data_IF_183156661371
#
_entry.id   IF_183156661371
#
_cell.length_a   1.000
_cell.length_b   1.000
_cell.length_c   1.000
_cell.angle_alpha   90.00
_cell.angle_beta   90.00
_cell.angle_gamma   90.00
#
_symmetry.space_group_name_H-M   'P 1'
#
loop_
_entity.id
_entity.type
_entity.pdbx_description
1 polymer ?
#
# COMPACT_ATOMS: atom_id res chain seq x y z
N UNK A 1 12.32 -27.25 13.08
CA UNK A 1 11.56 -26.36 12.07
C UNK A 1 11.62 -26.76 10.25
N UNK A 2 10.15 -27.13 10.36
CA UNK A 2 10.13 -27.22 8.55
C UNK A 2 9.99 -25.85 8.35
N UNK A 3 10.96 -25.57 7.29
CA UNK A 3 10.60 -24.29 6.48
C UNK A 3 9.87 -24.35 5.49
N UNK A 4 9.12 -24.09 4.64
CA UNK A 4 8.38 -23.97 3.57
C UNK A 4 8.12 -23.44 2.41
N UNK A 5 9.04 -23.88 1.47
CA UNK A 5 8.88 -22.66 0.36
C UNK A 5 8.27 -22.89 -0.81
N UNK A 6 7.40 -22.04 -1.18
CA UNK A 6 6.44 -21.90 -1.89
C UNK A 6 6.58 -20.87 -3.53
N UNK A 7 6.86 -21.25 -4.19
CA UNK A 7 6.45 -20.77 -5.48
C UNK A 7 5.25 -20.37 -6.31
N UNK A 8 5.04 -19.19 -6.38
CA UNK A 8 3.43 -19.23 -7.25
C UNK A 8 4.25 -18.84 -8.57
N UNK A 9 3.87 -19.35 -9.83
CA UNK A 9 4.00 -18.87 -10.74
C UNK A 9 5.30 -19.00 -11.80
N UNK A 10 5.09 -19.51 -13.41
CA UNK A 10 6.29 -19.75 -14.12
C UNK A 10 5.61 -18.27 -14.99
N UNK A 11 6.60 -17.22 -15.44
CA UNK A 11 5.92 -16.29 -15.87
C UNK A 11 5.22 -16.61 -17.23
N UNK A 12 4.09 -16.31 -17.53
CA UNK A 12 3.31 -16.56 -18.54
C UNK A 12 2.41 -14.86 -19.13
N UNK A 13 2.36 -14.91 -20.46
CA UNK A 13 2.01 -13.62 -20.92
C UNK A 13 0.34 -12.50 -20.16
N UNK A 14 -0.19 -13.81 -19.30
CA UNK A 14 -1.17 -12.78 -18.75
C UNK A 14 -1.01 -12.43 -17.20
N UNK A 15 0.36 -12.64 -16.69
CA UNK A 15 0.81 -11.93 -15.43
C UNK A 15 1.03 -10.88 -15.15
N UNK A 16 0.01 -9.64 -16.23
CA UNK A 16 0.02 -8.36 -15.84
C UNK A 16 -0.88 -7.64 -15.71
N UNK A 17 -1.89 -8.53 -14.98
CA UNK A 17 -3.01 -8.14 -14.41
C UNK A 17 -3.34 -8.40 -13.00
N UNK A 18 -2.91 -9.19 -12.46
CA UNK A 18 -2.38 -9.67 -11.70
C UNK A 18 -1.54 -9.24 -10.39
N UNK A 19 -1.93 -8.79 -9.53
CA UNK A 19 -1.09 -7.71 -8.57
C UNK A 19 -0.48 -8.86 -7.51
N UNK A 20 1.07 -8.35 -7.63
CA UNK A 20 1.82 -9.48 -6.35
C UNK A 20 1.12 -8.94 -4.99
N UNK A 21 0.92 -7.49 -4.73
CA UNK A 21 0.78 -7.28 -3.59
C UNK A 21 -0.55 -7.73 -2.90
N UNK A 22 -1.36 -7.88 -3.88
CA UNK A 22 -2.75 -8.88 -3.36
C UNK A 22 -2.31 -9.74 -2.81
N UNK A 23 -1.80 -10.72 -3.33
CA UNK A 23 -1.88 -12.20 -3.39
C UNK A 23 -0.84 -12.22 -1.94
N UNK A 24 0.30 -11.34 -1.79
CA UNK A 24 1.06 -11.16 -0.57
C UNK A 24 0.39 -10.86 0.95
N UNK A 25 -0.52 -9.89 0.81
CA UNK A 25 -1.60 -9.64 1.18
C UNK A 25 -2.63 -10.93 2.04
N UNK A 26 -2.92 -11.51 1.04
CA UNK A 26 -3.76 -12.68 1.32
C UNK A 26 -2.98 -13.81 2.02
N UNK A 27 -2.24 -13.76 1.39
CA UNK A 27 -0.97 -15.13 2.23
C UNK A 27 -0.30 -14.68 3.53
N UNK A 28 -0.38 -13.29 3.65
CA UNK A 28 1.01 -12.75 5.00
C UNK A 28 -0.13 -13.26 6.34
N UNK A 29 -1.08 -13.00 6.72
CA UNK A 29 -1.67 -13.19 7.52
C UNK A 29 -2.15 -14.56 8.26
N UNK A 30 -2.38 -15.22 7.23
CA UNK A 30 -2.46 -17.02 7.76
C UNK A 30 -1.26 -17.55 7.62
N UNK A 31 -0.12 -16.94 7.34
CA UNK A 31 1.51 -17.79 6.90
C UNK A 31 1.51 -17.34 8.38
N UNK A 32 1.41 -16.07 8.91
CA UNK A 32 1.75 -15.73 10.04
C UNK A 32 1.03 -16.26 11.67
N UNK A 33 0.02 -16.28 11.10
CA UNK A 33 -0.87 -17.56 12.63
C UNK A 33 -0.56 -18.40 12.42
N UNK A 34 -0.22 -19.28 11.00
CA UNK A 34 0.59 -20.92 11.20
C UNK A 34 2.09 -21.03 12.26
N UNK A 35 2.26 -19.87 12.75
CA UNK A 35 3.68 -20.01 13.91
C UNK A 35 4.50 -20.48 12.93
N UNK A 36 4.92 -20.95 12.00
CA UNK A 36 5.94 -21.69 10.73
C UNK A 36 6.82 -20.49 10.21
N UNK A 37 7.56 -20.29 10.31
CA UNK A 37 8.94 -19.61 8.88
C UNK A 37 8.36 -20.14 7.46
N UNK A 38 7.40 -18.98 6.92
CA UNK A 38 7.55 -19.11 5.43
C UNK A 38 8.22 -18.05 4.77
N UNK A 39 8.62 -18.61 3.16
CA UNK A 39 9.21 -18.05 2.32
C UNK A 39 8.75 -18.41 1.40
N UNK A 40 7.48 -17.21 0.33
CA UNK A 40 6.52 -17.34 -0.50
C UNK A 40 7.61 -16.24 -1.21
N UNK A 41 7.71 -16.84 -3.00
CA UNK A 41 8.11 -15.67 -4.03
C UNK A 41 6.96 -15.78 -4.96
N UNK A 42 6.15 -14.59 -5.24
CA UNK A 42 5.41 -13.98 -6.41
C UNK A 42 5.48 -13.14 -7.20
N UNK A 43 5.48 -13.75 -8.55
CA UNK A 43 5.69 -12.82 -9.56
C UNK A 43 4.58 -12.59 -10.43
N UNK A 44 4.81 -11.36 -10.70
CA UNK A 44 3.78 -10.50 -11.69
C UNK A 44 3.57 -8.79 -11.69
N UNK A 45 2.53 -8.32 -11.51
CA UNK A 45 2.51 -7.06 -11.51
C UNK A 45 2.81 -5.92 -10.16
N UNK A 46 4.39 -5.20 -9.73
CA UNK A 46 4.32 -4.60 -9.06
C UNK A 46 4.31 -3.84 -8.72
N UNK A 47 3.46 -2.52 -9.86
CA UNK A 47 3.11 -0.75 -10.18
C UNK A 47 1.86 -1.68 -11.08
N UNK A 48 1.02 -1.58 -10.36
CA UNK A 48 -0.30 -1.96 -11.55
C UNK A 48 -1.40 -0.47 -11.31
N UNK A 49 -2.53 -0.45 -12.07
CA UNK A 49 -3.91 0.43 -11.73
C UNK A 49 -4.55 0.38 -10.62
N UNK A 50 -4.82 -1.05 -10.38
CA UNK A 50 -6.16 -1.08 -9.83
C UNK A 50 -6.01 -1.63 -8.81
N UNK A 51 -5.05 -2.03 -8.07
CA UNK A 51 -4.17 -2.23 -6.85
C UNK A 51 -3.17 -1.59 -6.17
N UNK A 52 -3.19 -1.44 -5.07
CA UNK A 52 -1.61 -0.62 -4.38
C UNK A 52 -0.49 -1.37 -4.49
N UNK A 53 0.26 -0.58 -5.28
CA UNK A 53 1.74 -1.20 -5.83
C UNK A 53 2.31 -1.37 -4.62
N UNK A 54 4.04 -2.12 -4.66
CA UNK A 54 4.71 -2.20 -4.39
C UNK A 54 5.36 -1.37 -3.12
N UNK A 55 5.34 -0.30 -3.34
CA UNK A 55 5.63 0.95 -2.54
C UNK A 55 4.71 1.14 -1.56
N UNK A 56 3.60 1.40 -1.69
CA UNK A 56 2.82 1.22 -0.70
C UNK A 56 2.37 0.32 0.35
N UNK A 57 2.93 -1.23 -0.20
CA UNK A 57 2.99 -2.82 0.33
C UNK A 57 3.73 -2.27 1.75
N UNK A 58 4.99 -1.47 1.31
CA UNK A 58 6.35 -1.65 1.60
C UNK A 58 6.80 -0.66 2.69
N UNK A 59 6.10 0.73 2.81
CA UNK A 59 6.21 1.62 3.12
C UNK A 59 5.12 2.31 4.36
N UNK A 60 3.95 1.50 3.75
CA UNK A 60 2.38 2.22 4.87
C UNK A 60 1.89 0.90 5.38
N UNK A 61 1.91 -0.19 4.55
CA UNK A 61 1.21 -1.71 5.39
C UNK A 61 1.81 -2.27 5.99
N UNK A 62 3.25 -2.77 5.11
CA UNK A 62 3.91 -3.50 6.38
C UNK A 62 4.49 -3.05 7.62
N UNK A 63 4.81 -2.10 7.69
CA UNK A 63 5.08 -1.36 8.86
C UNK A 63 4.30 -1.37 10.00
N UNK A 64 2.70 -1.72 9.86
CA UNK A 64 1.31 -1.56 10.68
C UNK A 64 1.63 -3.39 10.88
N UNK A 65 1.35 -4.46 10.44
CA UNK A 65 1.38 -5.64 10.48
C UNK A 65 2.54 -5.76 11.47
N UNK A 66 3.53 -5.20 10.97
CA UNK A 66 4.88 -5.44 12.10
C UNK A 66 4.78 -4.97 13.28
N UNK A 67 4.06 -3.64 13.43
CA UNK A 67 3.64 -3.24 15.00
C UNK A 67 2.66 -4.16 15.35
N UNK A 68 1.67 -4.82 14.78
CA UNK A 68 1.01 -5.87 15.43
C UNK A 68 1.65 -7.26 15.80
N UNK A 69 3.04 -7.24 15.45
CA UNK A 69 3.63 -8.19 15.75
C UNK A 69 4.00 -9.29 14.85
N UNK A 70 3.82 -8.95 13.84
CA UNK A 70 3.61 -10.38 12.67
C UNK A 70 5.43 -9.74 12.16
N UNK A 71 6.62 -10.97 12.06
CA UNK A 71 7.91 -11.01 11.99
C UNK A 71 7.89 -11.13 10.38
N UNK A 72 7.60 -10.58 9.80
CA UNK A 72 7.52 -10.23 7.97
C UNK A 72 8.13 -8.99 7.83
N UNK A 73 8.98 -9.50 6.16
CA UNK A 73 10.12 -8.33 5.51
C UNK A 73 9.47 -8.94 3.67
N UNK A 74 9.19 -7.57 3.12
CA UNK A 74 9.63 -7.88 1.47
C UNK A 74 10.20 -7.11 1.10
N UNK A 75 11.15 -8.17 -0.32
CA UNK A 75 11.66 -7.40 -1.10
C UNK A 75 11.68 -7.60 -2.58
N UNK A 76 11.79 -6.58 -3.16
CA UNK A 76 11.25 -6.17 -4.27
C UNK A 76 12.63 -6.71 -5.01
N UNK A 77 12.38 -7.99 -6.10
CA UNK A 77 13.51 -8.33 -6.38
C UNK A 77 13.36 -8.07 -8.12
N UNK A 78 12.20 -7.78 -8.72
CA UNK A 78 12.26 -7.11 -10.20
C UNK A 78 10.64 -5.98 -10.08
N UNK A 79 11.14 -5.16 -11.19
CA UNK A 79 9.85 -4.32 -10.97
C UNK A 79 9.11 -4.77 -12.02
N UNK A 80 7.53 -4.68 -11.68
CA UNK A 80 7.06 -5.00 -12.96
C UNK A 80 5.53 -4.10 -13.12
N UNK A 81 5.78 -3.45 -14.23
CA UNK A 81 4.83 -2.27 -14.49
C UNK A 81 3.41 -3.20 -15.57
N UNK A 82 2.40 -2.46 -15.39
CA UNK A 82 1.25 -2.06 -16.12
C UNK A 82 1.52 -1.84 -17.54
N UNK A 83 1.97 -2.44 -18.53
CA UNK A 83 0.56 -3.75 -18.63
C UNK A 83 1.60 -4.91 -19.23
N UNK A 84 3.06 -4.11 -18.51
CA UNK A 84 4.30 -5.34 -18.90
C UNK A 84 4.02 -6.60 -18.31
N UNK A 85 4.23 -6.30 -16.54
CA UNK A 85 4.11 -6.98 -15.67
C UNK A 85 5.62 -7.69 -15.37
N UNK A 86 5.77 -8.73 -15.26
CA UNK A 86 7.54 -9.55 -15.10
C UNK A 86 7.40 -8.97 -13.86
N UNK A 87 7.33 -8.72 -12.80
CA UNK A 87 7.77 -8.06 -11.63
C UNK A 87 7.75 -9.30 -10.63
N UNK A 88 8.76 -9.28 -9.34
CA UNK A 88 8.91 -10.57 -8.33
C UNK A 88 8.93 -9.53 -6.90
N UNK A 89 8.33 -10.40 -6.14
CA UNK A 89 8.44 -9.79 -5.20
C UNK A 89 8.69 -10.91 -3.94
N UNK A 90 9.08 -11.13 -3.02
CA UNK A 90 9.62 -12.38 -1.94
C UNK A 90 9.46 -11.91 -0.51
N UNK A 91 8.49 -12.46 -0.13
CA UNK A 91 8.21 -12.24 1.17
C UNK A 91 8.54 -13.35 2.01
N UNK A 92 9.23 -13.04 3.33
CA UNK A 92 9.79 -14.01 4.11
C UNK A 92 8.42 -13.89 5.52
N UNK A 93 7.80 -14.56 6.31
CA UNK A 93 7.10 -14.75 7.38
C UNK A 93 8.36 -15.40 8.54
N UNK A 94 8.04 -14.80 9.63
CA UNK A 94 9.27 -15.39 10.50
C UNK A 94 8.35 -16.51 11.35
N UNK A 95 8.47 -17.43 12.01
CA UNK A 95 8.10 -17.91 13.39
C UNK A 95 7.66 -17.49 14.62
N UNK A 96 6.51 -17.27 14.56
CA UNK A 96 5.60 -16.15 15.61
C UNK A 96 4.80 -17.13 16.34
N UNK A 97 4.53 -16.25 18.30
CA UNK A 97 3.62 -17.10 18.85
C UNK A 97 2.45 -17.01 18.62
N UNK A 98 1.79 -16.63 17.10
CA UNK A 98 0.61 -16.55 16.80
C UNK A 98 -0.45 -15.82 17.25
N UNK A 99 -0.76 -15.03 16.60
CA UNK A 99 -1.73 -13.63 16.95
C UNK A 99 -1.73 -12.30 16.80
N UNK A 100 -2.44 -11.49 16.44
CA UNK A 100 -2.07 -10.09 16.63
C UNK A 100 -2.46 -9.37 17.02
N UNK A 101 -1.24 -8.34 17.65
CA UNK A 101 -1.61 -7.21 18.78
C UNK A 101 -2.52 -6.31 18.37
N UNK A 102 -3.00 -5.82 19.33
CA UNK A 102 -3.73 -4.94 18.67
C UNK A 102 -3.39 -3.77 18.37
N UNK A 103 -4.40 -2.34 17.39
CA UNK A 103 -3.71 -1.20 16.51
C UNK A 103 -4.52 -0.33 16.89
N UNK A 104 -4.03 0.66 17.05
CA UNK A 104 -4.87 1.98 17.74
C UNK A 104 -4.42 3.45 16.94
N UNK A 105 -4.82 3.84 16.18
CA UNK A 105 -4.62 4.47 15.22
C UNK A 105 -5.59 6.38 15.61
N UNK A 106 -4.89 7.01 16.14
CA UNK A 106 -5.89 7.75 17.39
C UNK A 106 -5.89 9.05 16.78
N UNK A 107 -4.60 9.20 16.12
CA UNK A 107 -4.59 10.33 15.72
C UNK A 107 -3.96 10.53 14.13
N UNK A 108 -4.84 11.48 13.15
CA UNK A 108 -4.07 11.94 12.14
C UNK A 108 -2.79 12.00 12.12
N UNK A 109 -1.71 11.40 11.68
CA UNK A 109 -0.24 12.45 11.41
C UNK A 109 -0.83 13.51 10.54
N UNK A 110 -0.69 14.67 10.81
CA UNK A 110 -0.81 16.31 11.19
C UNK A 110 0.57 16.68 10.84
N UNK A 111 0.56 17.93 9.72
CA UNK A 111 1.58 18.68 10.36
C UNK A 111 1.65 19.39 11.58
N UNK A 112 2.80 20.14 12.06
CA UNK A 112 4.20 20.14 11.23
C UNK A 112 4.90 18.79 11.22
N UNK A 113 4.24 17.43 12.02
CA UNK A 113 4.86 16.34 11.95
C UNK A 113 4.75 15.18 11.29
N UNK A 114 4.74 15.41 10.03
CA UNK A 114 4.55 15.03 8.43
C UNK A 114 5.64 15.60 8.08
N UNK A 115 6.76 14.23 7.48
CA UNK A 115 7.67 13.99 6.92
C UNK A 115 7.31 14.04 5.34
N UNK A 116 7.06 14.53 4.38
CA UNK A 116 6.51 14.24 2.76
C UNK A 116 7.94 14.11 2.09
N UNK A 117 7.71 12.90 1.42
CA UNK A 117 8.58 12.63 0.14
C UNK A 117 7.61 12.28 -1.15
N UNK A 118 8.28 12.55 -2.35
CA UNK A 118 7.94 12.13 -3.48
C UNK A 118 8.96 11.56 -4.42
N UNK A 119 8.88 10.32 -4.86
CA UNK A 119 9.58 9.66 -5.82
C UNK A 119 8.62 9.03 -6.89
N UNK A 120 9.65 9.10 -8.60
CA UNK A 120 9.08 8.83 -9.60
C UNK A 120 9.99 7.88 -10.29
N UNK A 121 9.83 6.87 -11.12
CA UNK A 121 10.23 5.91 -11.77
C UNK A 121 10.11 5.47 -13.04
N UNK A 122 11.00 5.47 -14.14
CA UNK A 122 10.74 4.98 -15.32
C UNK A 122 11.62 3.71 -15.57
N UNK A 123 10.72 3.09 -16.43
CA UNK A 123 11.78 1.64 -17.41
C UNK A 123 11.53 1.93 -18.61
N UNK A 124 12.47 2.14 -19.39
CA UNK A 124 12.40 2.11 -20.61
C UNK A 124 11.49 2.87 -21.49
N UNK A 125 11.43 4.27 -20.99
CA UNK A 125 10.96 5.67 -21.53
C UNK A 125 11.97 6.76 -20.93
N UNK A 126 11.67 7.70 -21.39
CA UNK A 126 12.65 8.90 -21.11
C UNK A 126 12.35 9.45 -19.51
N UNK A 127 13.79 9.80 -18.69
CA UNK A 127 13.68 9.92 -17.72
C UNK A 127 12.95 11.55 -17.36
N UNK A 128 13.12 11.76 -18.23
CA UNK A 128 12.29 13.81 -18.30
C UNK A 128 10.64 13.69 -17.74
N UNK A 129 10.28 11.90 -17.98
CA UNK A 129 8.47 12.04 -18.01
C UNK A 129 8.79 12.33 -16.09
N UNK A 130 9.46 11.42 -15.69
CA UNK A 130 9.21 11.29 -14.44
C UNK A 130 9.83 12.47 -13.53
N UNK A 131 10.43 13.67 -14.00
CA UNK A 131 10.55 14.71 -13.44
C UNK A 131 9.83 15.87 -13.65
N UNK A 132 8.84 16.30 -14.29
CA UNK A 132 7.76 16.72 -15.17
C UNK A 132 6.52 15.88 -13.88
N UNK A 133 6.27 14.71 -13.21
CA UNK A 133 5.39 14.21 -12.66
C UNK A 133 5.16 14.82 -11.60
N UNK A 134 7.08 15.06 -10.55
CA UNK A 134 7.63 15.24 -9.42
C UNK A 134 7.55 16.58 -9.27
N UNK A 135 7.84 17.76 -10.70
CA UNK A 135 7.52 18.78 -10.54
C UNK A 135 6.06 19.10 -10.53
N UNK A 136 5.59 18.73 -11.34
CA UNK A 136 4.05 18.95 -11.22
C UNK A 136 3.03 18.84 -9.88
N UNK A 137 3.27 17.79 -8.84
CA UNK A 137 3.62 17.35 -8.09
C UNK A 137 3.66 18.12 -6.60
N UNK A 138 4.83 18.38 -6.65
CA UNK A 138 5.36 19.96 -5.79
C UNK A 138 4.76 21.10 -6.13
N UNK A 139 4.55 21.36 -7.46
CA UNK A 139 3.93 22.86 -7.58
C UNK A 139 2.32 22.74 -6.71
N UNK A 140 1.97 21.85 -7.25
CA UNK A 140 0.60 21.78 -6.06
C UNK A 140 0.64 21.67 -4.36
N UNK A 141 1.59 21.01 -4.73
CA UNK A 141 1.82 20.88 -2.74
C UNK A 141 2.48 22.42 -2.45
N UNK A 142 3.24 23.45 -2.94
CA UNK A 142 3.35 24.51 -2.42
C UNK A 142 4.53 24.37 -1.48
N UNK A 143 5.12 23.36 -0.97
CA UNK A 143 6.15 22.92 -0.14
C UNK A 143 7.85 22.83 -0.45
N UNK A 144 8.45 23.90 -0.48
CA UNK A 144 9.74 23.63 -1.08
C UNK A 144 10.37 22.79 -0.18
N UNK A 145 10.13 22.23 0.82
CA UNK A 145 11.07 21.34 2.00
C UNK A 145 10.91 20.06 1.27
N UNK A 146 10.22 19.45 0.64
CA UNK A 146 9.56 17.89 -0.22
C UNK A 146 10.81 17.71 -0.81
N UNK A 147 11.32 16.32 -0.66
CA UNK A 147 12.45 15.47 -0.52
C UNK A 147 11.85 14.85 -2.69
N UNK A 148 12.57 15.65 -3.43
CA UNK A 148 11.95 14.73 -4.84
C UNK A 148 13.27 13.86 -5.31
N UNK A 149 13.21 12.74 -5.59
CA UNK A 149 13.64 11.46 -6.16
C UNK A 149 13.32 10.98 -7.36
N UNK A 150 13.90 10.68 -8.45
CA UNK A 150 13.94 10.46 -9.55
C UNK A 150 14.51 8.85 -9.51
N UNK A 151 14.07 7.83 -10.23
CA UNK A 151 14.89 6.83 -10.48
C UNK A 151 14.13 5.59 -11.92
N UNK A 152 15.50 5.53 -12.34
CA UNK A 152 15.28 4.59 -13.76
C UNK A 152 15.41 3.18 -12.93
N UNK A 153 14.21 2.20 -13.01
CA UNK A 153 14.38 0.97 -12.80
C UNK A 153 14.24 -0.14 -14.30
N UNK A 154 14.82 -1.38 -13.97
CA UNK A 154 15.27 -2.30 -15.09
C UNK A 154 13.84 -3.24 -15.06
N UNK A 155 13.03 -3.42 -15.72
CA UNK A 155 11.43 -4.04 -16.08
C UNK A 155 11.47 -4.66 -17.62
N UNK A 156 10.54 -5.71 -18.11
CA UNK A 156 11.02 -6.18 -19.11
C UNK A 156 10.27 -5.32 -20.00
N UNK A 157 9.03 -3.99 -19.61
CA UNK A 157 8.88 -3.34 -20.59
C UNK A 157 8.50 -1.53 -20.21
N UNK A 158 8.03 -0.88 -21.20
CA UNK A 158 7.56 0.48 -20.75
C UNK A 158 7.16 0.51 -19.59
N UNK A 159 7.44 1.50 -18.36
CA UNK A 159 7.02 1.13 -16.98
C UNK A 159 6.89 2.63 -16.74
N UNK A 160 6.44 3.63 -15.67
CA UNK A 160 5.98 4.81 -15.14
C UNK A 160 5.14 4.65 -13.83
N UNK A 161 5.77 4.63 -12.54
CA UNK A 161 4.54 5.23 -11.17
C UNK A 161 5.51 6.49 -10.43
N UNK A 162 4.57 7.00 -10.16
CA UNK A 162 5.22 7.98 -8.97
C UNK A 162 4.63 7.73 -7.49
N UNK A 163 5.02 7.89 -6.42
CA UNK A 163 4.48 8.38 -5.05
C UNK A 163 5.19 8.77 -4.03
N UNK A 164 3.88 9.31 -3.26
CA UNK A 164 4.02 10.26 -2.05
C UNK A 164 3.79 9.49 -0.95
N UNK A 165 5.58 9.65 -0.42
CA UNK A 165 5.33 8.63 1.10
C UNK A 165 5.19 10.32 1.89
N UNK A 166 4.09 10.27 2.98
CA UNK A 166 4.27 10.92 4.12
C UNK A 166 3.93 10.66 5.35
N UNK A 167 5.35 10.73 5.73
CA UNK A 167 5.58 9.85 7.42
C UNK A 167 4.99 11.03 8.73
N UNK A 168 4.17 10.62 9.33
CA UNK A 168 3.77 10.77 10.78
C UNK A 168 4.17 9.77 11.73
N UNK A 169 4.14 10.40 12.87
CA UNK A 169 4.49 9.82 14.48
C UNK A 169 3.84 8.01 14.24
N UNK A 170 2.24 8.51 14.17
CA UNK A 170 1.86 6.92 14.33
C UNK A 170 1.58 5.80 12.94
N UNK A 171 1.18 6.77 11.69
CA UNK A 171 1.40 6.16 10.34
C UNK A 171 2.13 6.78 9.67
N UNK A 172 2.55 5.75 8.56
CA UNK A 172 3.17 6.01 7.01
C UNK A 172 1.87 6.30 6.02
N UNK A 173 1.99 7.47 5.19
CA UNK A 173 0.40 7.04 3.87
C UNK A 173 1.51 7.06 2.81
N UNK A 174 1.04 6.05 1.45
CA UNK A 174 1.47 6.26 0.81
C UNK A 174 0.57 6.31 -0.77
N UNK A 175 0.72 7.47 -0.97
CA UNK A 175 -0.29 7.96 -2.21
C UNK A 175 0.26 7.32 -3.71
N UNK A 176 -0.09 6.65 -4.45
CA UNK A 176 0.42 6.28 -5.99
C UNK A 176 -0.39 6.78 -6.89
N UNK A 177 0.27 7.01 -7.82
CA UNK A 177 -0.34 7.20 -9.95
C UNK A 177 0.66 5.71 -11.08
N UNK A 178 0.10 5.34 -11.46
CA UNK A 178 0.56 4.77 -12.54
C UNK A 178 0.63 5.57 -13.75
N UNK A 179 1.51 5.76 -14.49
CA UNK A 179 1.83 6.77 -16.31
C UNK A 179 1.38 5.63 -16.74
N UNK A 180 0.45 6.54 -18.25
CA UNK A 180 -0.74 5.38 -18.99
C UNK A 180 -0.30 6.16 -20.10
N UNK A 181 -0.39 5.36 -21.40
CA UNK A 181 -0.18 5.67 -22.80
C UNK A 181 -1.27 6.53 -23.09
N UNK A 182 -0.81 7.85 -23.44
CA UNK A 182 -2.04 9.16 -23.77
C UNK A 182 -2.06 10.25 -22.59
N UNK A 183 -1.82 9.48 -21.59
CA UNK A 183 -1.80 10.25 -20.27
C UNK A 183 -0.63 11.17 -19.85
N UNK A 184 -1.04 12.76 -19.79
CA UNK A 184 0.41 13.74 -19.42
C UNK A 184 1.00 13.16 -18.34
N UNK A 185 2.39 13.48 -18.37
CA UNK A 185 3.23 13.25 -17.30
C UNK A 185 2.19 14.29 -15.92
N UNK A 186 2.19 15.23 -16.35
CA UNK A 186 1.88 16.44 -15.82
C UNK A 186 0.01 15.92 -14.78
N UNK A 187 -0.07 15.05 -15.65
CA UNK A 187 -1.88 14.82 -14.58
C UNK A 187 -1.41 13.77 -13.70
N UNK A 188 -0.44 12.49 -14.02
CA UNK A 188 -0.19 11.87 -13.32
C UNK A 188 0.67 12.32 -11.92
N UNK A 189 1.28 13.42 -11.93
CA UNK A 189 2.22 13.98 -10.68
C UNK A 189 1.22 14.69 -9.86
N UNK A 190 -0.04 15.73 -10.60
CA UNK A 190 -1.19 15.60 -9.75
C UNK A 190 -2.21 15.19 -9.19
N UNK A 191 -2.58 13.65 -9.42
CA UNK A 191 -3.37 12.48 -8.83
C UNK A 191 -2.70 12.32 -8.02
N UNK A 192 -1.35 12.15 -7.39
CA UNK A 192 -0.54 11.93 -6.10
C UNK A 192 -1.05 12.83 -5.00
N UNK A 193 -0.67 13.64 -5.94
CA UNK A 193 -0.30 15.23 -4.82
C UNK A 193 -2.04 15.67 -4.37
N UNK A 194 -3.22 15.78 -5.26
CA UNK A 194 -4.42 16.09 -4.58
C UNK A 194 -5.04 14.84 -3.70
N UNK A 195 -4.58 12.88 -4.11
CA UNK A 195 -5.10 12.69 -3.31
C UNK A 195 -4.33 12.17 -1.83
N UNK A 196 -3.16 13.16 -1.95
CA UNK A 196 -2.77 13.68 -0.25
C UNK A 196 -3.33 14.56 0.10
N UNK A 197 -3.37 15.63 -0.48
CA UNK A 197 -4.19 17.14 0.26
C UNK A 197 -5.26 16.69 0.39
N UNK A 198 -6.14 15.82 -0.63
CA UNK A 198 -7.44 15.42 0.24
C UNK A 198 -7.17 14.42 1.64
N UNK A 199 -6.48 13.33 1.91
CA UNK A 199 -6.72 12.66 2.98
C UNK A 199 -6.25 13.77 4.08
N UNK A 200 -5.06 14.74 3.57
CA UNK A 200 -4.68 15.52 4.52
C UNK A 200 -5.90 16.48 5.13
N UNK A 201 -6.87 16.41 4.62
CA UNK A 201 -7.69 17.59 4.76
C UNK A 201 -9.15 16.99 5.14
N UNK A 202 -9.14 15.89 5.69
CA UNK A 202 -9.62 15.32 5.92
C UNK A 202 -9.29 14.93 7.52
N UNK A 203 -8.52 14.79 7.32
CA UNK A 203 -7.97 14.91 9.12
C UNK A 203 -8.24 13.26 9.91
N UNK A 204 -7.99 12.38 9.07
CA UNK A 204 -8.44 10.96 9.34
C UNK A 204 -7.16 10.25 9.51
N UNK A 205 -6.90 9.24 10.37
CA UNK A 205 -5.55 8.69 10.27
C UNK A 205 -5.20 7.53 9.07
N UNK A 206 -6.00 7.08 8.29
CA UNK A 206 -5.83 6.57 7.23
C UNK A 206 -6.22 6.99 5.86
N UNK A 207 -5.18 6.80 4.83
CA UNK A 207 -6.03 6.46 3.65
C UNK A 207 -6.86 5.62 3.04
N UNK A 208 -7.79 5.67 1.93
CA UNK A 208 -8.89 5.01 1.49
C UNK A 208 -8.17 3.52 1.29
N UNK A 209 -7.24 3.65 0.54
CA UNK A 209 -6.38 2.14 0.61
C UNK A 209 -5.82 0.92 2.22
N UNK A 210 -5.61 2.16 2.99
CA UNK A 210 -4.89 1.60 4.40
C UNK A 210 -5.92 1.13 5.22
N UNK A 211 -7.22 2.02 4.98
CA UNK A 211 -8.92 1.37 5.39
C UNK A 211 -9.25 -0.06 5.15
N UNK A 212 -8.91 -0.27 4.06
CA UNK A 212 -9.86 -2.06 3.23
C UNK A 212 -8.67 -2.71 3.80
N UNK A 213 -7.54 -2.49 4.37
CA UNK A 213 -6.52 -3.57 4.24
C UNK A 213 -5.90 -3.87 5.63
N UNK A 214 -6.63 -2.42 6.41
CA UNK A 214 -6.45 -3.14 8.12
C UNK A 214 -7.66 -3.29 8.67
N UNK A 215 -8.68 -3.79 8.07
CA UNK A 215 -10.09 -4.03 8.48
C UNK A 215 -9.75 -5.87 9.03
N UNK A 216 -9.53 -6.49 8.17
CA UNK A 216 -9.49 -7.92 8.16
C UNK A 216 -7.63 -8.17 9.54
N UNK A 217 -6.68 -7.55 9.34
CA UNK A 217 -6.22 -7.45 10.44
C UNK A 217 -6.36 -7.38 11.99
N UNK A 218 -7.53 -6.12 11.85
CA UNK A 218 -7.96 -5.61 13.37
C UNK A 218 -8.55 -6.55 13.61
N UNK A 219 -9.60 -6.94 12.64
CA UNK A 219 -10.97 -8.27 13.09
C UNK A 219 -9.97 -9.60 13.90
N UNK A 220 -8.99 -9.84 12.98
CA UNK A 220 -7.92 -10.76 13.71
C UNK A 220 -7.62 -10.39 14.77
N UNK A 221 -6.58 -9.51 15.11
CA UNK A 221 -6.48 -8.95 16.43
C UNK A 221 -7.29 -8.99 17.73
N UNK A 222 -8.61 -9.11 17.41
CA UNK A 222 -9.82 -8.65 18.29
C UNK A 222 -9.94 -7.21 18.93
N UNK A 223 -9.23 -6.66 18.61
CA UNK A 223 -9.17 -5.47 19.23
C UNK A 223 -8.43 -3.88 18.41
N UNK A 224 -9.19 -2.99 18.32
CA UNK A 224 -8.51 -2.10 17.72
C UNK A 224 -9.56 -0.88 17.05
N UNK A 225 -8.77 0.61 16.77
CA UNK A 225 -9.63 1.16 16.10
C UNK A 225 -8.35 2.64 14.81
N UNK A 226 -8.71 2.76 14.06
CA UNK A 226 -8.22 3.92 13.25
C UNK A 226 -9.90 4.51 13.00
N UNK A 227 -9.41 6.11 12.36
CA UNK A 227 -10.24 6.65 11.45
C UNK A 227 -9.88 6.95 10.12
N UNK A 228 -10.79 7.03 8.58
CA UNK A 228 -11.01 6.98 7.94
C UNK A 228 -12.07 8.11 7.52
N UNK A 229 -11.60 8.61 6.01
CA UNK A 229 -12.54 9.32 5.01
C UNK A 229 -13.88 7.99 4.43
N UNK A 230 -14.54 8.52 4.01
CA UNK A 230 -16.22 7.79 3.73
C UNK A 230 -15.53 6.85 3.03
N UNK A 231 -16.07 5.56 3.96
CA UNK A 231 -16.19 4.13 3.49
C UNK A 231 -16.53 4.05 2.24
N UNK A 232 -15.92 3.39 1.29
CA UNK A 232 -16.13 2.65 -0.02
C UNK A 232 -17.17 1.28 0.14
N UNK A 233 -17.25 0.98 -1.36
CA UNK A 233 -18.18 -0.13 -1.40
C UNK A 233 -17.06 -1.54 -0.81
N UNK A 234 -15.89 -1.53 -1.23
CA UNK A 234 -15.19 -2.47 -0.72
C UNK A 234 -15.08 -2.33 0.25
N UNK A 235 -15.14 -1.02 1.40
CA UNK A 235 -15.04 -1.08 2.60
C UNK A 235 -15.98 -1.70 3.31
N UNK A 236 -17.27 -1.53 2.83
CA UNK A 236 -18.45 -2.12 3.58
C UNK A 236 -18.73 -3.70 3.27
N UNK A 237 -17.66 -4.10 2.11
CA UNK A 237 -17.83 -5.19 1.66
C UNK A 237 -16.72 -6.42 2.47
N UNK A 238 -16.00 -5.75 3.00
CA UNK A 238 -14.79 -5.98 3.84
C UNK A 238 -15.20 -6.08 4.99
N UNK A 239 -16.25 -5.07 5.96
CA UNK A 239 -16.96 -5.38 7.18
C UNK A 239 -17.80 -6.60 6.98
N UNK A 240 -18.57 -7.17 5.89
CA UNK A 240 -19.44 -8.45 5.83
C UNK A 240 -18.65 -9.33 5.89
N UNK A 241 -18.02 -9.50 5.30
CA UNK A 241 -17.04 -10.62 4.76
C UNK A 241 -16.38 -11.00 6.15
N UNK A 242 -15.83 -9.92 7.05
CA UNK A 242 -15.30 -10.25 8.46
C UNK A 242 -15.83 -10.77 9.25
N UNK A 243 -17.29 -10.00 9.67
CA UNK A 243 -18.15 -10.67 10.18
C UNK A 243 -19.04 -11.85 10.26
N UNK A 244 -18.67 -12.49 8.56
CA UNK A 244 -19.32 -13.96 8.13
C UNK A 244 -18.01 -14.96 8.95
N UNK A 245 -16.69 -14.49 8.35
CA UNK A 245 -15.55 -15.38 9.07
C UNK A 245 -15.43 -15.70 10.42
N UNK A 246 -15.27 -14.18 11.20
CA UNK A 246 -14.76 -14.36 12.29
C UNK A 246 -15.58 -14.60 13.50
N UNK A 247 -17.16 -14.72 12.95
CA UNK A 247 -18.10 -13.87 14.15
C UNK A 247 -18.35 -12.63 14.91
N UNK A 248 -16.79 -11.97 14.38
CA UNK A 248 -16.52 -10.53 15.23
C UNK A 248 -17.61 -8.82 14.37
N UNK A 249 -17.89 -8.42 14.61
CA UNK A 249 -18.46 -7.33 14.11
C UNK A 249 -17.68 -6.05 14.69
N UNK A 250 -17.34 -5.38 13.31
CA UNK A 250 -16.79 -3.97 13.04
C UNK A 250 -17.34 -3.00 13.47
N UNK A 251 -17.23 -2.72 14.47
CA UNK A 251 -18.52 -0.92 14.86
C UNK A 251 -18.07 0.12 13.57
N UNK A 252 -18.95 0.56 12.91
CA UNK A 252 -18.91 1.76 12.05
C UNK A 252 -19.03 2.76 13.08
N UNK A 253 -18.43 3.86 13.25
CA UNK A 253 -18.80 5.45 14.04
C UNK A 253 -18.74 6.07 12.77
N UNK A 254 -20.05 7.38 12.48
CA UNK A 254 -19.41 8.53 11.55
C UNK A 254 -19.70 9.78 12.77
N UNK A 255 -18.73 10.39 12.52
CA UNK A 255 -18.74 11.85 12.92
C UNK A 255 -18.88 12.64 12.13
N UNK A 256 -19.67 13.21 11.19
CA UNK A 256 -19.99 13.77 10.31
C UNK A 256 -18.41 14.43 9.43
N UNK A 257 -18.87 14.81 8.46
CA UNK A 257 -18.33 15.66 7.23
C UNK A 257 -17.04 15.04 6.23
N UNK A 258 -18.12 13.80 6.32
CA UNK A 258 -17.23 12.37 6.10
C UNK A 258 -16.02 11.60 6.48
N UNK A 259 -15.76 12.12 8.04
CA UNK A 259 -14.95 11.36 8.63
C UNK A 259 -15.78 10.04 9.24
N UNK A 260 -15.41 8.78 9.44
CA UNK A 260 -15.52 7.35 10.42
C UNK A 260 -14.37 6.93 11.13
N UNK A 261 -15.01 6.65 12.29
CA UNK A 261 -13.88 5.57 12.92
C UNK A 261 -14.76 3.82 12.43
N UNK A 262 -13.95 3.25 12.69
CA UNK A 262 -13.41 1.47 12.28
C UNK A 262 -13.41 1.00 13.93
N UNK A 263 -13.96 -0.05 14.03
CA UNK A 263 -13.14 -0.65 15.70
C UNK A 263 -13.72 -1.78 15.83
#
# INVERSE_FOLDING_TARGET
SRSTKAGIGRPRSTDCESSVCLVLQTLALPLAMAGGASEVTVAGGTHTRWAPPFPFLAEAWLPLVQRMGVDLSLELRGAGFYPAGGGKVVMTVGAGEGGLKPLYLDSPGQPPSLEVDLKAVVSNIPEGIARRELQAAAELLGDTSLRLQSQTLRSPGPGNAIWLTARGPAVTQVFTAIGEKGKRAEEVGLEVASRFVDWRDSQTSVCQHLTDQLMIPLALAGSGRFSCQELTMHSWTNIEVVGAFTGRKLLVRDFGGGRFEVG
#
